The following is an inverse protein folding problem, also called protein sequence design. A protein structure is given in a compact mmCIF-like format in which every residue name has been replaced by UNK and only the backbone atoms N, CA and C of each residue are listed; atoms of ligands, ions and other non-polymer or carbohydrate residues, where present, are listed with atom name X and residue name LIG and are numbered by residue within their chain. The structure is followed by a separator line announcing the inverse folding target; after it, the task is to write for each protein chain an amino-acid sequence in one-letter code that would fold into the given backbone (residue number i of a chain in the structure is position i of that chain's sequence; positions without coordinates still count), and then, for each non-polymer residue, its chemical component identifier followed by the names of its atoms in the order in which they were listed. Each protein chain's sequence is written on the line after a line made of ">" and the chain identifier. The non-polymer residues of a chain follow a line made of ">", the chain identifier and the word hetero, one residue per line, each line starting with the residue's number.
data_IF_717537402095
#
_entry.id   IF_717537402095
#
_cell.length_a   1.000
_cell.length_b   1.000
_cell.length_c   1.000
_cell.angle_alpha   90.00
_cell.angle_beta   90.00
_cell.angle_gamma   90.00
#
_symmetry.space_group_name_H-M   'P 1'
#
loop_
_entity.id
_entity.type
_entity.pdbx_description
1 polymer ?
#
# COMPACT_ATOMS: atom_id res chain seq x y z
N UNK A 1 25.36 8.97 -4.88
CA UNK A 1 25.51 9.29 -6.47
C UNK A 1 23.86 9.52 -6.85
N UNK A 2 23.59 10.11 -7.79
CA UNK A 2 22.58 10.72 -8.65
C UNK A 2 22.95 9.42 -9.57
N UNK A 3 21.73 8.89 -10.45
CA UNK A 3 22.13 7.98 -11.73
C UNK A 3 20.80 8.65 -12.62
N UNK A 4 21.11 9.26 -14.07
CA UNK A 4 20.19 9.38 -14.82
C UNK A 4 18.93 8.29 -15.18
N UNK A 5 17.82 8.37 -15.38
CA UNK A 5 17.04 7.40 -15.56
C UNK A 5 15.91 7.96 -17.00
N UNK A 6 15.83 7.48 -17.98
CA UNK A 6 15.11 8.35 -19.36
C UNK A 6 13.92 6.97 -18.97
N UNK A 7 12.90 7.53 -18.42
CA UNK A 7 11.39 7.53 -19.14
C UNK A 7 10.62 8.02 -20.06
N UNK A 8 9.70 6.77 -20.57
CA UNK A 8 8.41 7.75 -21.69
C UNK A 8 7.55 7.95 -20.72
N UNK A 9 7.28 8.78 -21.22
CA UNK A 9 5.43 10.00 -20.96
C UNK A 9 4.51 10.12 -21.72
N UNK A 10 3.37 9.25 -21.79
CA UNK A 10 2.13 10.23 -22.18
C UNK A 10 2.31 11.16 -22.54
N UNK A 11 1.25 11.98 -23.34
CA UNK A 11 0.72 13.47 -23.60
C UNK A 11 -0.20 13.89 -21.89
N UNK A 12 -0.90 12.76 -21.48
CA UNK A 12 -1.36 12.88 -20.26
C UNK A 12 -0.64 13.11 -18.69
N UNK A 13 0.38 11.86 -19.10
CA UNK A 13 1.53 11.68 -17.54
C UNK A 13 1.96 13.21 -17.93
N UNK A 14 2.47 13.80 -18.91
CA UNK A 14 3.23 15.44 -19.29
C UNK A 14 2.49 16.14 -18.62
N UNK A 15 1.53 16.52 -18.94
CA UNK A 15 0.53 17.05 -18.32
C UNK A 15 0.30 17.23 -16.80
N UNK A 16 -0.10 15.75 -16.22
CA UNK A 16 -0.02 16.08 -15.10
C UNK A 16 1.42 16.23 -14.12
N UNK A 17 2.38 15.95 -14.99
CA UNK A 17 3.97 16.38 -14.09
C UNK A 17 3.74 17.75 -14.04
N UNK A 18 3.61 18.54 -14.67
CA UNK A 18 3.47 20.09 -15.30
C UNK A 18 2.53 20.51 -14.47
N UNK A 19 1.41 20.07 -14.02
CA UNK A 19 0.40 20.83 -12.99
C UNK A 19 1.12 20.74 -11.36
N UNK A 20 1.97 19.52 -11.36
CA UNK A 20 2.36 19.06 -9.92
C UNK A 20 3.43 19.90 -9.70
N UNK A 21 4.60 20.17 -10.93
CA UNK A 21 5.66 21.37 -11.08
C UNK A 21 5.94 22.34 -9.76
N UNK A 22 5.15 23.24 -9.67
CA UNK A 22 4.66 24.74 -8.67
C UNK A 22 5.11 24.02 -7.38
N UNK A 23 4.44 23.14 -7.21
CA UNK A 23 4.28 22.46 -5.84
C UNK A 23 5.71 21.67 -5.37
N UNK A 24 6.19 21.16 -5.87
CA UNK A 24 7.70 20.36 -6.31
C UNK A 24 8.99 20.77 -6.69
N UNK A 25 8.75 21.77 -7.58
CA UNK A 25 9.91 22.58 -7.70
C UNK A 25 10.50 22.38 -9.27
N UNK A 26 10.85 20.69 -9.60
CA UNK A 26 11.14 20.06 -10.60
C UNK A 26 10.16 18.68 -10.68
N UNK A 27 10.33 18.41 -12.67
CA UNK A 27 9.74 17.66 -12.88
C UNK A 27 10.65 16.08 -11.67
N UNK A 28 11.87 16.08 -11.88
CA UNK A 28 12.54 14.99 -11.22
C UNK A 28 12.41 15.24 -9.58
N UNK A 29 11.96 15.80 -9.38
CA UNK A 29 11.30 15.91 -7.66
C UNK A 29 10.20 15.58 -7.59
N UNK A 30 9.14 15.89 -8.53
CA UNK A 30 8.14 15.06 -8.26
C UNK A 30 8.07 13.30 -8.49
N UNK A 31 8.92 13.14 -9.65
CA UNK A 31 8.73 11.55 -9.79
C UNK A 31 9.62 11.42 -8.69
N UNK A 32 10.90 11.84 -7.81
CA UNK A 32 11.84 11.38 -6.75
C UNK A 32 10.28 11.07 -5.67
N UNK A 33 9.83 11.95 -5.50
CA UNK A 33 8.06 12.03 -4.78
C UNK A 33 8.00 10.89 -4.97
N UNK A 34 6.79 10.90 -5.86
CA UNK A 34 6.09 9.65 -6.31
C UNK A 34 6.88 8.11 -6.36
N UNK A 35 8.29 8.14 -6.45
CA UNK A 35 9.10 7.16 -6.34
C UNK A 35 8.94 5.90 -4.75
N UNK A 36 9.16 7.20 -3.83
CA UNK A 36 9.23 7.36 -2.51
C UNK A 36 7.84 6.71 -1.66
N UNK A 37 6.69 7.55 -2.27
CA UNK A 37 5.08 7.41 -1.89
C UNK A 37 4.88 6.04 -2.46
N UNK A 38 5.19 5.71 -3.54
CA UNK A 38 5.06 3.89 -3.92
C UNK A 38 5.98 3.22 -3.28
N UNK A 39 7.14 3.32 -2.81
CA UNK A 39 7.98 2.21 -1.94
C UNK A 39 7.67 2.36 -0.41
N UNK A 40 7.13 3.23 -0.37
CA UNK A 40 6.27 3.33 1.23
C UNK A 40 5.22 2.33 1.28
N UNK A 41 4.57 2.66 0.47
CA UNK A 41 3.04 1.93 0.21
C UNK A 41 3.58 0.15 0.08
N UNK A 42 4.28 -0.01 -0.60
CA UNK A 42 4.82 -1.26 -1.12
C UNK A 42 4.95 -2.23 0.27
N UNK A 43 6.07 -1.18 1.33
CA UNK A 43 6.57 -1.70 2.64
C UNK A 43 5.09 -1.65 3.38
N UNK A 44 4.27 -1.01 3.25
CA UNK A 44 3.38 -0.93 4.21
C UNK A 44 2.03 -1.79 4.16
N UNK A 45 2.37 -2.43 3.26
CA UNK A 45 1.32 -3.62 2.47
C UNK A 45 2.01 -4.98 3.27
N UNK A 46 3.51 -4.91 2.64
CA UNK A 46 4.13 -6.10 3.06
C UNK A 46 4.19 -6.34 4.47
N UNK A 47 4.24 -5.22 5.33
CA UNK A 47 4.63 -5.54 6.63
C UNK A 47 2.83 -5.48 7.42
N UNK A 48 1.78 -5.28 6.95
CA UNK A 48 0.63 -5.63 7.17
C UNK A 48 0.54 -7.07 6.97
N UNK A 49 0.60 -7.62 5.43
CA UNK A 49 0.70 -8.65 5.55
C UNK A 49 1.48 -9.71 6.64
N UNK A 50 2.55 -9.20 6.89
CA UNK A 50 3.44 -10.31 8.11
C UNK A 50 2.69 -10.18 9.10
N UNK A 51 2.38 -9.14 9.50
CA UNK A 51 1.83 -9.01 10.97
C UNK A 51 0.28 -9.57 10.80
N UNK A 52 -0.33 -9.35 9.56
CA UNK A 52 -1.76 -10.94 9.61
C UNK A 52 -1.48 -12.26 9.52
N UNK A 53 -0.24 -12.80 9.07
CA UNK A 53 0.27 -13.68 8.65
C UNK A 53 0.86 -14.42 10.33
N UNK A 54 1.72 -13.73 11.56
CA UNK A 54 2.00 -13.69 12.61
C UNK A 54 0.89 -14.01 13.07
N UNK A 55 -0.34 -13.06 12.80
CA UNK A 55 -1.82 -13.36 13.80
C UNK A 55 -2.43 -14.59 13.85
N UNK A 56 -2.27 -14.96 11.79
CA UNK A 56 -3.05 -16.20 11.71
C UNK A 56 -1.78 -17.48 12.65
N UNK A 57 -0.89 -17.69 12.63
CA UNK A 57 -0.25 -18.14 12.84
C UNK A 57 -0.30 -18.52 14.48
N UNK A 58 -0.11 -17.56 15.28
CA UNK A 58 -0.66 -17.69 16.51
C UNK A 58 -1.69 -18.23 17.26
N UNK A 59 -3.01 -17.34 16.51
CA UNK A 59 -4.35 -17.47 16.26
C UNK A 59 -5.02 -18.96 16.14
N UNK A 60 -3.87 -19.66 14.71
CA UNK A 60 -4.40 -20.97 14.53
C UNK A 60 -5.82 -20.53 13.89
N UNK A 61 -6.37 -22.08 13.17
CA UNK A 61 -7.70 -21.88 12.67
C UNK A 61 -8.56 -21.51 13.43
N UNK A 62 -9.81 -20.90 13.28
CA UNK A 62 -10.58 -21.02 14.11
C UNK A 62 -11.49 -22.15 13.73
N UNK A 63 -12.00 -22.28 15.39
CA UNK A 63 -12.54 -23.97 15.69
C UNK A 63 -14.22 -23.50 15.31
N UNK A 64 -14.37 -24.26 14.32
CA UNK A 64 -16.17 -24.34 13.76
C UNK A 64 -16.64 -24.53 15.01
N UNK A 65 -16.54 -25.44 16.08
CA UNK A 65 -17.89 -25.11 17.17
C UNK A 65 -17.93 -23.92 18.19
N UNK A 66 -16.22 -23.37 18.06
CA UNK A 66 -16.32 -22.09 19.06
C UNK A 66 -16.88 -21.06 18.30
N UNK A 67 -16.91 -20.85 16.76
CA UNK A 67 -17.65 -20.17 16.18
C UNK A 67 -19.41 -20.45 16.03
N UNK A 68 -19.57 -21.69 15.96
CA UNK A 68 -21.32 -21.78 16.16
C UNK A 68 -21.53 -21.58 17.53
N UNK A 69 -20.43 -21.73 18.63
CA UNK A 69 -20.76 -20.95 20.00
C UNK A 69 -21.21 -19.45 19.93
N UNK A 70 -20.78 -18.93 19.24
CA UNK A 70 -20.44 -17.55 19.30
C UNK A 70 -21.94 -17.10 18.39
N UNK A 71 -22.15 -17.33 17.42
CA UNK A 71 -23.60 -17.45 16.37
C UNK A 71 -24.96 -17.15 17.67
N UNK A 72 -24.43 -18.46 18.33
CA UNK A 72 -25.72 -18.97 18.69
C UNK A 72 -26.35 -17.64 20.34
N UNK A 73 -24.47 -16.73 20.56
CA UNK A 73 -24.72 -16.64 21.75
C UNK A 73 -25.18 -15.04 21.39
N UNK A 74 -24.92 -14.44 19.83
CA UNK A 74 -24.98 -13.37 19.40
C UNK A 74 -25.52 -12.61 18.84
N UNK A 75 -25.96 -13.51 17.66
CA UNK A 75 -27.07 -13.55 16.50
C UNK A 75 -28.09 -14.33 16.20
N UNK A 76 -28.41 -15.37 16.93
CA UNK A 76 -29.56 -15.78 16.70
C UNK A 76 -30.30 -15.71 18.20
N UNK A 77 -30.63 -14.38 18.65
CA UNK A 77 -31.86 -13.63 19.20
C UNK A 77 -33.11 -13.59 18.52
#
# INVERSE_FOLDING_TARGET
>A
MSTTTTIRLSDEDRLLLAELVPEFGDQSQVIRHGIRLLAQELQRRETLNEVLAAWAAEAGPLDEEEVESMRRRYFDR
#
